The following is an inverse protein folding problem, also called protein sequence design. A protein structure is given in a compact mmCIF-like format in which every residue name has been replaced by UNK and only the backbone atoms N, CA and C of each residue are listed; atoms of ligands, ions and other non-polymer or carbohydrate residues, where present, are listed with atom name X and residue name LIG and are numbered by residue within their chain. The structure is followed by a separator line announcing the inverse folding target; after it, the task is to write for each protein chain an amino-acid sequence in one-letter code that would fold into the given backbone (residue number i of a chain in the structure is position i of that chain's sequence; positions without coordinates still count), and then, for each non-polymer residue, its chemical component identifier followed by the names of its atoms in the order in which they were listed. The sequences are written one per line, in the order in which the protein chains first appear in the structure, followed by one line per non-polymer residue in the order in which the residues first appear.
data_IF_613961816509
#
_entry.id   IF_613961816509
#
_cell.length_a   1.000
_cell.length_b   1.000
_cell.length_c   1.000
_cell.angle_alpha   90.00
_cell.angle_beta   90.00
_cell.angle_gamma   90.00
#
_symmetry.space_group_name_H-M   'P 1'
#
loop_
_entity.id
_entity.type
_entity.pdbx_description
1 polymer ?
#
# COMPACT_ATOMS: atom_id res chain seq x y z
N UNK A 1 1.28 -21.11 -9.91
CA UNK A 1 2.21 -20.35 -10.71
C UNK A 1 1.74 -19.92 -12.40
N UNK A 2 1.38 -20.94 -13.15
CA UNK A 2 0.61 -20.41 -14.78
C UNK A 2 -0.29 -19.52 -14.36
N UNK A 3 -1.41 -19.40 -13.16
CA UNK A 3 -2.19 -18.58 -13.29
C UNK A 3 -2.15 -17.22 -12.99
N UNK A 4 -1.36 -17.41 -12.07
CA UNK A 4 -1.07 -16.04 -11.41
C UNK A 4 -0.05 -15.41 -12.27
N UNK A 5 0.42 -16.05 -13.09
CA UNK A 5 1.41 -15.28 -14.04
C UNK A 5 0.65 -14.80 -15.25
N UNK A 6 -0.44 -15.48 -15.48
CA UNK A 6 -1.71 -15.01 -16.90
C UNK A 6 -1.99 -14.11 -16.24
N UNK A 7 -3.03 -13.59 -15.14
CA UNK A 7 -3.09 -12.98 -14.56
C UNK A 7 -2.73 -11.44 -14.28
N UNK A 8 -1.63 -11.67 -13.78
CA UNK A 8 -0.70 -10.29 -13.25
C UNK A 8 0.49 -10.68 -13.96
N UNK A 9 1.19 -10.91 -15.31
CA UNK A 9 2.52 -10.68 -15.59
C UNK A 9 2.57 -9.59 -16.33
N UNK A 10 1.65 -8.43 -16.74
CA UNK A 10 1.78 -7.24 -17.11
C UNK A 10 1.96 -6.31 -15.95
N UNK A 11 1.02 -6.18 -14.72
CA UNK A 11 2.02 -5.50 -13.85
C UNK A 11 2.90 -5.68 -13.44
N UNK A 12 3.27 -6.58 -13.37
CA UNK A 12 4.63 -7.37 -12.27
C UNK A 12 6.07 -6.90 -13.29
N UNK A 13 5.34 -7.18 -14.69
CA UNK A 13 6.56 -6.50 -16.18
C UNK A 13 6.70 -5.10 -16.24
N UNK A 14 5.35 -4.44 -16.12
CA UNK A 14 5.60 -2.76 -15.89
C UNK A 14 6.14 -2.41 -14.78
N UNK A 15 6.05 -3.16 -13.54
CA UNK A 15 6.75 -2.51 -12.19
C UNK A 15 7.67 -2.64 -12.27
N UNK A 16 8.20 -3.59 -12.91
CA UNK A 16 10.18 -4.28 -13.05
C UNK A 16 10.28 -3.24 -13.98
N UNK A 17 10.06 -3.03 -15.20
CA UNK A 17 10.68 -1.84 -16.01
C UNK A 17 10.53 -0.27 -15.31
N UNK A 18 9.80 -0.16 -14.28
CA UNK A 18 9.67 1.30 -13.50
C UNK A 18 10.67 1.79 -12.51
N UNK A 19 10.92 0.01 -12.18
CA UNK A 19 12.13 0.12 -11.18
C UNK A 19 13.54 0.98 -11.23
N UNK A 20 14.11 1.29 -13.06
CA UNK A 20 14.96 1.90 -13.22
C UNK A 20 15.24 2.89 -13.12
N UNK A 21 13.43 3.70 -13.87
CA UNK A 21 13.16 5.22 -13.73
C UNK A 21 13.00 5.56 -12.22
N UNK A 22 12.55 5.03 -11.73
CA UNK A 22 12.36 4.89 -10.15
C UNK A 22 13.69 5.47 -9.56
N UNK A 23 14.66 4.59 -9.76
CA UNK A 23 15.82 4.65 -8.96
C UNK A 23 16.09 6.41 -10.12
N UNK A 24 15.96 6.58 -10.83
CA UNK A 24 16.96 7.43 -11.44
C UNK A 24 16.35 9.22 -11.10
N UNK A 25 14.57 8.63 -10.72
CA UNK A 25 13.82 10.03 -10.32
C UNK A 25 14.49 10.28 -8.70
N UNK A 26 14.96 8.91 -7.97
CA UNK A 26 15.32 8.78 -6.74
C UNK A 26 16.74 9.96 -6.32
N UNK A 27 17.79 9.14 -7.40
CA UNK A 27 18.64 9.98 -7.55
C UNK A 27 18.76 11.26 -8.22
N UNK A 28 18.06 11.83 -9.21
CA UNK A 28 17.44 13.06 -9.14
C UNK A 28 16.94 14.09 -8.38
N UNK A 29 16.27 13.38 -7.15
CA UNK A 29 15.39 14.18 -6.03
C UNK A 29 16.53 14.03 -5.02
N UNK A 30 17.35 13.56 -4.55
CA UNK A 30 18.72 13.01 -3.74
C UNK A 30 19.13 14.58 -4.35
N UNK A 31 20.43 14.59 -5.88
CA UNK A 31 20.67 15.60 -6.32
C UNK A 31 19.79 17.09 -5.84
N UNK A 32 18.59 17.22 -6.15
CA UNK A 32 17.69 18.54 -6.09
C UNK A 32 17.89 18.80 -4.78
N UNK A 33 17.45 17.95 -3.66
CA UNK A 33 17.62 18.27 -1.68
C UNK A 33 18.98 18.71 -1.65
N UNK A 34 19.80 17.95 -1.97
CA UNK A 34 21.18 18.44 -1.32
C UNK A 34 22.18 19.48 -2.26
N UNK A 35 21.45 20.11 -3.22
CA UNK A 35 21.96 21.26 -3.97
C UNK A 35 20.84 22.68 -3.03
N UNK A 36 19.43 21.79 -2.78
CA UNK A 36 19.21 22.87 -1.39
C UNK A 36 19.63 22.97 -0.05
N UNK A 37 20.32 22.56 0.21
CA UNK A 37 21.50 22.12 1.43
C UNK A 37 21.05 20.94 2.74
N UNK A 38 19.75 20.30 1.84
CA UNK A 38 19.93 19.12 2.70
C UNK A 38 20.69 17.78 2.92
N UNK A 39 20.85 17.59 4.19
CA UNK A 39 22.16 16.66 4.28
C UNK A 39 22.09 15.49 3.38
N UNK A 40 22.60 14.76 2.89
CA UNK A 40 23.13 14.12 1.86
C UNK A 40 22.06 12.49 2.38
N UNK A 41 22.37 11.99 3.47
CA UNK A 41 22.13 10.89 4.68
C UNK A 41 20.30 11.41 4.61
N UNK A 42 20.27 12.67 5.00
CA UNK A 42 18.47 12.62 4.87
C UNK A 42 17.94 13.21 3.24
N UNK A 43 18.50 13.26 2.50
CA UNK A 43 17.89 13.55 0.56
C UNK A 43 18.24 11.32 0.70
N UNK A 44 18.81 11.08 0.64
CA UNK A 44 18.39 9.86 0.40
C UNK A 44 17.60 9.25 1.06
N UNK A 45 17.28 9.19 2.23
CA UNK A 45 16.18 8.71 3.00
C UNK A 45 14.95 8.86 2.72
N UNK A 46 14.63 10.60 2.70
CA UNK A 46 13.46 11.20 2.57
C UNK A 46 13.30 10.33 0.90
N UNK A 47 14.06 10.42 0.06
CA UNK A 47 13.75 9.89 -1.47
C UNK A 47 13.53 8.60 -1.78
N UNK A 48 14.18 7.60 -1.51
CA UNK A 48 14.43 6.46 -1.10
C UNK A 48 12.77 5.88 -0.45
N UNK A 49 12.57 6.58 0.57
CA UNK A 49 11.20 6.91 0.97
C UNK A 49 10.24 7.08 0.06
N UNK A 50 10.45 8.10 -0.48
CA UNK A 50 9.12 8.20 -1.32
C UNK A 50 9.20 7.44 -2.78
N UNK A 51 9.99 7.04 -3.26
CA UNK A 51 10.68 6.04 -4.68
C UNK A 51 9.64 4.21 -3.73
N UNK A 52 9.91 3.95 -2.55
CA UNK A 52 9.45 2.90 -2.25
C UNK A 52 7.99 3.18 -1.82
N UNK A 53 7.27 3.73 -1.76
CA UNK A 53 5.97 4.23 -1.34
C UNK A 53 5.12 4.33 -2.46
N UNK A 54 5.86 4.76 -3.56
CA UNK A 54 5.24 4.88 -4.87
C UNK A 54 5.01 3.83 -5.84
N UNK A 55 6.10 2.97 -5.72
CA UNK A 55 6.93 1.65 -6.65
C UNK A 55 5.71 -0.06 -5.83
N UNK A 56 6.02 0.51 -4.45
CA UNK A 56 6.01 -0.24 -3.45
C UNK A 56 4.00 -0.87 -3.07
N UNK A 57 3.56 0.46 -3.90
CA UNK A 57 1.82 0.48 -3.39
C UNK A 57 0.80 0.59 -4.42
N UNK A 58 1.77 1.61 -5.65
CA UNK A 58 0.49 1.91 -6.63
C UNK A 58 0.49 0.26 -7.21
N UNK A 59 1.65 -0.58 -7.95
CA UNK A 59 0.91 -1.95 -8.57
C UNK A 59 0.12 -2.84 -7.48
N UNK A 60 0.04 -2.91 -6.67
CA UNK A 60 -1.15 -3.35 -6.22
C UNK A 60 -2.40 -2.96 -6.09
N UNK A 61 -2.44 -1.53 -5.77
CA UNK A 61 -3.60 -0.54 -5.86
C UNK A 61 -4.40 -1.39 -7.59
N UNK A 62 -3.71 -1.40 -8.29
CA UNK A 62 -3.70 -1.53 -9.72
C UNK A 62 -3.93 -3.06 -9.49
N UNK A 63 -3.39 -4.03 -8.96
CA UNK A 63 -4.10 -5.07 -8.98
C UNK A 63 -5.24 -5.41 -8.31
N UNK A 64 -5.78 -4.70 -7.36
CA UNK A 64 -6.86 -4.66 -6.70
C UNK A 64 -8.56 -3.87 -7.43
N UNK A 65 -7.60 -2.87 -8.64
CA UNK A 65 -8.55 -2.09 -9.14
C UNK A 65 -8.89 -3.45 -10.43
N UNK A 66 -8.11 -4.66 -11.11
CA UNK A 66 -8.22 -4.96 -12.17
C UNK A 66 -9.81 -5.73 -11.87
N UNK A 67 -11.00 -5.73 -12.78
CA UNK A 67 -11.76 -6.13 -12.65
C UNK A 67 -11.92 -7.84 -12.39
N UNK A 68 -12.60 -8.53 -11.64
CA UNK A 68 -12.14 -9.77 -11.43
C UNK A 68 -13.70 -10.21 -12.06
N UNK A 69 -13.85 -11.41 -12.55
CA UNK A 69 -14.81 -12.52 -12.94
C UNK A 69 -15.53 -13.18 -11.59
N UNK A 70 -16.33 -12.25 -10.89
CA UNK A 70 -17.41 -13.44 -9.91
C UNK A 70 -18.62 -13.46 -10.35
N UNK A 71 -18.98 -15.06 -9.77
CA UNK A 71 -20.01 -15.32 -10.39
C UNK A 71 -21.63 -15.08 -10.15
N UNK A 72 -22.49 -15.21 -10.87
CA UNK A 72 -23.50 -14.29 -10.95
C UNK A 72 -24.45 -14.40 -9.52
N UNK A 73 -24.13 -15.08 -9.00
CA UNK A 73 -24.79 -15.50 -7.19
C UNK A 73 -23.97 -14.56 -5.81
N UNK A 74 -22.81 -14.17 -6.38
CA UNK A 74 -22.14 -13.69 -5.75
C UNK A 74 -22.53 -12.28 -4.67
N UNK A 75 -22.78 -12.73 -3.29
CA UNK A 75 -22.55 -11.08 -2.35
C UNK A 75 -21.84 -10.46 -2.47
N UNK A 76 -22.19 -9.33 -3.51
CA UNK A 76 -21.31 -8.08 -3.55
C UNK A 76 -20.82 -6.93 -2.79
N UNK A 77 -21.52 -7.10 -1.38
CA UNK A 77 -21.31 -6.36 -0.11
C UNK A 77 -21.18 -7.16 1.42
N UNK A 78 -19.94 -7.23 1.92
CA UNK A 78 -19.46 -7.49 2.94
C UNK A 78 -19.58 -6.58 4.31
N UNK A 79 -20.61 -5.88 4.57
CA UNK A 79 -20.52 -4.92 5.37
C UNK A 79 -20.59 -5.22 7.07
N UNK A 80 -20.67 -6.61 7.21
CA UNK A 80 -20.18 -6.81 8.84
C UNK A 80 -18.87 -7.11 8.51
N UNK A 81 -18.40 -6.75 9.59
CA UNK A 81 -16.50 -6.80 10.02
C UNK A 81 -16.61 -8.40 10.52
N UNK A 82 -15.59 -8.82 9.82
CA UNK A 82 -15.19 -10.59 10.05
C UNK A 82 -16.07 -11.31 9.51
N UNK A 83 -17.05 -10.88 8.76
CA UNK A 83 -18.13 -11.84 8.13
C UNK A 83 -17.23 -12.77 6.62
N UNK A 84 -16.78 -11.73 6.01
CA UNK A 84 -15.78 -12.18 4.72
C UNK A 84 -14.88 -13.00 5.31
N UNK A 85 -13.93 -12.20 6.24
CA UNK A 85 -12.97 -13.33 6.40
C UNK A 85 -13.31 -14.73 7.62
N UNK A 86 -14.10 -14.92 8.08
CA UNK A 86 -14.82 -16.21 8.45
C UNK A 86 -15.19 -17.23 7.00
N UNK A 87 -15.75 -16.76 6.64
CA UNK A 87 -15.50 -17.34 5.01
C UNK A 87 -14.39 -17.81 4.52
N UNK A 88 -13.17 -17.01 4.30
CA UNK A 88 -12.04 -17.48 4.28
C UNK A 88 -11.45 -18.38 4.90
N UNK A 89 -11.76 -18.48 5.71
CA UNK A 89 -10.72 -19.05 6.62
C UNK A 89 -11.80 -20.47 6.86
N UNK A 90 -12.32 -20.72 5.66
CA UNK A 90 -13.05 -22.49 5.26
C UNK A 90 -12.37 -22.71 3.59
N UNK A 91 -11.39 -21.34 3.27
CA UNK A 91 -11.27 -22.26 1.45
C UNK A 91 -9.77 -22.67 2.20
N UNK A 92 -8.89 -23.06 1.00
CA UNK A 92 -8.18 -23.96 1.19
C UNK A 92 -6.77 -22.84 1.56
N UNK A 93 -5.73 -23.36 2.06
CA UNK A 93 -4.57 -22.48 3.06
C UNK A 93 -3.81 -21.57 1.75
N UNK A 94 -3.46 -21.75 0.27
CA UNK A 94 -3.04 -21.48 -0.36
C UNK A 94 -3.58 -19.95 -0.98
N UNK A 95 -4.74 -20.31 -1.14
CA UNK A 95 -5.89 -18.85 -1.17
C UNK A 95 -6.45 -18.12 -0.10
N UNK A 96 -6.35 -18.32 0.79
CA UNK A 96 -6.41 -17.78 2.38
C UNK A 96 -5.45 -16.73 2.52
N UNK A 97 -3.78 -17.67 2.31
CA UNK A 97 -2.34 -16.60 2.16
C UNK A 97 -2.21 -15.68 0.79
N UNK A 98 -2.73 -15.72 -0.27
CA UNK A 98 -3.00 -15.21 -1.36
C UNK A 98 -3.60 -13.61 -0.67
N UNK A 99 -4.94 -14.30 -0.58
CA UNK A 99 -5.74 -12.85 0.06
C UNK A 99 -5.43 -12.26 1.07
N UNK A 100 -4.87 -12.81 2.19
CA UNK A 100 -4.98 -11.89 3.29
C UNK A 100 -3.26 -11.39 2.97
N UNK A 101 -2.58 -11.96 2.42
CA UNK A 101 -0.90 -11.30 2.02
C UNK A 101 -1.28 -10.25 1.62
N UNK A 102 -2.34 -10.09 0.47
CA UNK A 102 -2.19 -9.35 -0.94
C UNK A 102 -2.70 -8.09 -0.40
N UNK A 103 -3.85 -8.23 0.50
CA UNK A 103 -4.26 -6.76 1.08
C UNK A 103 -3.00 -6.23 1.97
N UNK A 104 -2.74 -7.14 3.19
CA UNK A 104 -1.73 -6.54 3.81
C UNK A 104 0.02 -5.73 3.20
N UNK A 105 -0.08 -6.72 1.46
CA UNK A 105 0.81 -5.36 0.80
C UNK A 105 0.22 -4.54 0.46
N UNK A 106 -1.03 -4.31 0.16
CA UNK A 106 -1.49 -2.78 -0.80
C UNK A 106 -0.74 -1.33 -0.25
N UNK A 107 -0.67 -1.76 0.98
CA UNK A 107 -0.40 -0.10 1.84
C UNK A 107 0.92 -0.58 2.83
N UNK A 108 1.59 -1.30 2.91
CA UNK A 108 2.79 -1.75 3.42
C UNK A 108 3.85 -0.91 3.10
N UNK A 109 4.30 -0.38 1.77
CA UNK A 109 5.12 0.29 1.53
C UNK A 109 4.83 1.61 1.88
N UNK A 110 3.59 1.95 1.49
CA UNK A 110 2.72 3.58 1.78
C UNK A 110 3.44 3.77 3.51
N UNK A 111 2.94 2.50 4.46
CA UNK A 111 3.10 3.03 5.80
C UNK A 111 4.80 2.34 5.81
N UNK A 112 5.63 2.04 5.57
CA UNK A 112 6.67 1.96 5.58
C UNK A 112 7.30 3.50 5.16
N UNK A 113 7.29 4.26 4.61
CA UNK A 113 7.94 5.04 3.64
C UNK A 113 7.64 6.43 4.47
N UNK A 114 6.01 6.63 4.78
CA UNK A 114 5.46 7.64 5.39
C UNK A 114 6.01 8.23 6.48
N UNK A 115 6.04 7.29 7.46
CA UNK A 115 6.86 8.14 8.77
C UNK A 115 8.19 8.38 8.83
N UNK A 116 8.68 7.76 8.00
CA UNK A 116 10.15 8.00 7.49
C UNK A 116 10.61 9.45 6.94
N UNK A 117 9.31 9.56 5.72
CA UNK A 117 8.89 11.11 4.74
C UNK A 117 8.52 12.12 5.88
N UNK A 118 7.31 11.65 6.68
CA UNK A 118 6.87 12.65 7.04
C UNK A 118 6.44 12.68 8.93
N UNK A 119 7.10 13.28 9.37
CA UNK A 119 6.94 13.15 10.95
C UNK A 119 5.61 13.02 12.08
N UNK A 120 4.61 13.95 10.77
CA UNK A 120 3.10 13.93 11.28
C UNK A 120 2.63 12.33 11.23
N UNK A 121 3.22 11.35 10.52
CA UNK A 121 2.52 10.23 10.61
C UNK A 121 3.66 9.49 11.34
N UNK A 122 4.42 9.66 12.05
CA UNK A 122 5.39 8.72 12.64
C UNK A 122 4.52 8.45 14.35
N UNK A 123 2.93 7.67 14.17
CA UNK A 123 2.01 7.37 15.21
C UNK A 123 1.78 6.09 14.36
N UNK A 124 1.44 5.31 15.29
CA UNK A 124 1.05 3.80 15.12
C UNK A 124 -0.63 3.88 14.96
N UNK A 125 -1.19 4.99 15.34
CA UNK A 125 -2.63 5.29 15.42
C UNK A 125 -2.56 6.16 13.90
N UNK A 126 -1.55 6.62 13.41
CA UNK A 126 -1.86 7.74 12.13
C UNK A 126 -1.41 6.52 11.13
N UNK A 127 -1.04 5.29 10.86
CA UNK A 127 -0.55 4.79 10.06
C UNK A 127 -1.89 3.84 10.09
N UNK A 128 -2.45 3.26 11.03
CA UNK A 128 -4.06 2.73 10.81
C UNK A 128 -4.42 3.32 10.21
N UNK A 129 -5.08 4.38 10.77
CA UNK A 129 -5.87 5.93 9.77
C UNK A 129 -5.64 6.14 8.66
N UNK A 130 -4.22 6.56 8.67
CA UNK A 130 -3.63 5.94 6.59
C UNK A 130 -4.21 5.09 6.08
N UNK A 131 -3.96 3.76 6.26
CA UNK A 131 -4.27 2.53 5.82
C UNK A 131 -5.75 2.29 5.69
N UNK A 132 -6.34 2.52 6.42
CA UNK A 132 -8.44 2.80 6.47
C UNK A 132 -8.65 3.29 5.73
N UNK A 133 -8.28 5.20 6.10
CA UNK A 133 -9.17 5.88 4.50
C UNK A 133 -8.61 5.33 3.04
N UNK A 134 -7.15 5.48 2.67
CA UNK A 134 -6.45 4.68 1.74
C UNK A 134 -7.41 3.58 1.13
N UNK A 135 -7.86 2.61 2.24
CA UNK A 135 -8.37 1.56 1.97
C UNK A 135 -9.97 2.24 1.02
N UNK A 136 -10.81 2.95 2.54
CA UNK A 136 -12.01 3.16 2.32
C UNK A 136 -12.32 3.80 0.76
N UNK A 137 -10.74 4.59 0.43
CA UNK A 137 -10.70 4.67 -1.19
C UNK A 137 -10.78 4.15 -2.17
N UNK A 138 -10.41 3.11 -1.81
CA UNK A 138 -9.74 1.98 -3.05
C UNK A 138 -11.31 1.32 -2.95
N UNK A 139 -12.46 1.15 -1.98
CA UNK A 139 -13.36 0.55 -1.79
C UNK A 139 -14.41 1.41 -2.56
N UNK A 140 -14.43 3.19 -2.41
CA UNK A 140 -15.63 3.64 -2.78
C UNK A 140 -14.95 3.12 -4.31
N UNK A 141 -13.84 3.39 -5.07
CA UNK A 141 -13.70 3.54 -6.11
C UNK A 141 -14.59 2.64 -6.82
N UNK A 142 -13.56 1.33 -6.31
CA UNK A 142 -14.35 0.01 -6.58
C UNK A 142 -16.17 -0.18 -7.37
N UNK A 143 -16.68 0.40 -5.77
CA UNK A 143 -18.06 0.53 -5.92
C UNK A 143 -18.66 1.79 -6.88
N UNK A 144 -17.78 2.61 -7.29
CA UNK A 144 -18.23 3.65 -8.28
C UNK A 144 -18.42 2.69 -9.35
N UNK A 145 -16.94 2.61 -9.99
CA UNK A 145 -16.56 2.73 -11.11
C UNK A 145 -15.77 1.13 -11.87
N UNK A 146 -16.06 -0.19 -10.96
CA UNK A 146 -15.73 -1.77 -11.04
C UNK A 146 -17.30 -2.50 -11.17
N UNK A 147 -17.71 -2.42 -12.08
CA UNK A 147 -18.49 -3.75 -11.83
C UNK A 147 -18.23 -5.01 -11.34
N UNK A 148 -19.15 -5.36 -10.85
CA UNK A 148 -19.06 -6.55 -10.00
C UNK A 148 -17.77 -7.17 -8.80
N UNK A 149 -17.38 -6.07 -8.44
CA UNK A 149 -16.21 -6.42 -7.05
C UNK A 149 -16.93 -6.35 -5.91
N UNK A 150 -16.65 -7.08 -4.94
CA UNK A 150 -16.58 -7.51 -3.43
C UNK A 150 -16.40 -6.33 -2.92
N UNK A 151 -17.17 -5.72 -2.36
CA UNK A 151 -16.88 -4.44 -1.48
C UNK A 151 -16.77 -4.86 0.10
N UNK A 152 -15.62 -4.54 0.78
CA UNK A 152 -14.88 -5.66 2.02
C UNK A 152 -14.85 -5.05 2.94
N UNK A 153 -15.30 -4.98 3.95
CA UNK A 153 -15.33 -3.76 5.97
C UNK A 153 -13.44 -5.19 5.58
N UNK A 154 -13.25 -5.96 5.76
CA UNK A 154 -12.17 -7.14 6.36
C UNK A 154 -10.81 -6.54 5.38
N UNK A 155 -11.37 -6.08 4.09
CA UNK A 155 -9.59 -5.88 3.54
C UNK A 155 -9.62 -4.59 3.82
N UNK A 156 -10.31 -3.34 4.29
CA UNK A 156 -10.33 -2.37 4.58
C UNK A 156 -9.16 -2.22 6.50
N UNK A 157 -10.05 -3.48 7.16
CA UNK A 157 -9.12 -3.53 8.37
C UNK A 157 -7.87 -4.30 7.97
N UNK A 158 -7.77 -5.19 6.69
CA UNK A 158 -6.17 -5.80 6.47
C UNK A 158 -5.35 -4.75 6.23
N UNK A 159 -5.95 -4.12 5.10
CA UNK A 159 -5.19 -3.13 4.18
C UNK A 159 -4.55 -2.14 5.20
N UNK A 160 -5.49 -1.57 6.59
CA UNK A 160 -5.16 -0.81 7.41
C UNK A 160 -4.05 -1.43 8.34
N UNK A 161 -3.58 -2.88 8.51
CA UNK A 161 -2.88 -3.79 9.42
C UNK A 161 -1.98 -3.64 8.92
N UNK A 162 -1.67 -3.91 7.24
CA UNK A 162 -0.82 -3.87 6.29
C UNK A 162 0.21 -2.51 6.14
N UNK A 163 -0.57 -1.41 6.46
CA UNK A 163 0.17 0.44 6.37
C UNK A 163 0.80 0.09 7.62
N UNK A 164 0.04 -0.10 9.33
CA UNK A 164 0.85 -0.53 10.11
C UNK A 164 2.10 -1.17 10.13
N UNK A 165 1.82 -2.26 9.81
CA UNK A 165 3.06 -3.47 10.40
C UNK A 165 4.46 -2.91 9.48
N UNK A 166 4.24 -2.37 7.73
CA UNK A 166 4.79 -1.71 7.01
C UNK A 166 5.71 -0.24 7.76
N UNK A 167 5.15 0.55 9.10
CA UNK A 167 5.81 1.52 9.47
C UNK A 167 6.36 1.41 10.37
N UNK A 168 5.98 -0.07 11.05
CA UNK A 168 6.35 -0.50 12.49
C UNK A 168 7.97 -1.52 11.89
N UNK A 169 7.96 -1.75 10.68
CA UNK A 169 9.36 -2.24 10.02
C UNK A 169 10.06 -0.98 10.09
N UNK A 170 9.72 -0.28 9.95
CA UNK A 170 10.64 1.06 9.44
C UNK A 170 10.54 2.00 10.84
N UNK A 171 10.31 1.57 12.20
CA UNK A 171 10.14 2.25 13.09
C UNK A 171 11.48 3.12 13.87
N UNK A 172 12.48 2.38 13.27
CA UNK A 172 14.22 3.22 13.90
C UNK A 172 14.38 4.22 12.96
N UNK A 173 13.79 3.91 11.94
CA UNK A 173 14.13 5.54 10.99
C UNK A 173 12.95 6.53 10.96
N UNK A 174 12.04 6.32 11.60
CA UNK A 174 11.09 7.69 11.61
C UNK A 174 11.41 8.54 11.75
N UNK A 175 10.72 9.44 11.15
CA UNK A 175 11.34 11.11 11.16
C UNK A 175 10.99 11.68 12.36
N UNK A 176 11.92 12.36 13.12
CA UNK A 176 12.03 12.90 14.26
C UNK A 176 11.92 14.78 14.13
N UNK A 177 10.94 14.71 14.05
CA UNK A 177 10.59 16.11 13.99
C UNK A 177 9.39 17.18 14.16
N UNK A 178 9.48 17.55 15.55
CA UNK A 178 8.58 18.71 15.91
C UNK A 178 9.44 20.20 15.33
N UNK A 179 8.79 20.52 13.89
CA UNK A 179 9.58 21.60 13.88
C UNK A 179 9.50 22.65 14.24
N UNK A 180 10.45 23.87 15.05
CA UNK A 180 10.15 24.32 15.63
C UNK A 180 9.75 25.51 14.73
N UNK A 181 8.55 26.31 15.20
CA UNK A 181 8.03 27.44 14.56
C UNK A 181 8.78 28.26 14.81
N UNK A 182 9.26 29.01 14.25
CA UNK A 182 10.14 30.16 13.61
C UNK A 182 9.42 31.21 14.50
N UNK A 183 9.69 31.65 15.61
CA UNK A 183 9.17 32.67 16.65
C UNK A 183 9.21 34.36 15.69
#
# INVERSE_FOLDING_TARGET
MAQVWAHWHTVLLTTAALVPLTLLIVAALVRYRTQAGVPLGLAWRWSLAEGAMVLGTLPWVWMTMTPQQVPPDTTLLYLVPLSDLGQQFTMPLPWLIAQIGGNLLVFFALGAGAPVRFPALASPLRLLLLGAAGSVVIEVTQLLFVTDRVCSIDDVLVNAVGCLLGGLVTRPWWSRARVPVPA
#
